data_IF_804043419293
#
_entry.id   IF_804043419293
#
_cell.length_a   1.000
_cell.length_b   1.000
_cell.length_c   1.000
_cell.angle_alpha   90.00
_cell.angle_beta   90.00
_cell.angle_gamma   90.00
#
_symmetry.space_group_name_H-M   'P 1'
#
loop_
_entity.id
_entity.type
_entity.pdbx_description
1 polymer ?
#
# COMPACT_ATOMS: atom_id res chain seq x y z
N UNK A 1 3.90 -4.07 -12.88
CA UNK A 1 2.36 -3.42 -13.16
C UNK A 1 2.29 -2.95 -14.42
N UNK A 2 1.30 -3.09 -14.72
CA UNK A 2 0.70 -2.58 -15.98
C UNK A 2 -0.56 -2.02 -16.23
N UNK A 3 -0.29 -0.95 -16.68
CA UNK A 3 -1.70 0.15 -16.80
C UNK A 3 -2.85 0.65 -18.28
N UNK A 4 -4.14 0.41 -17.60
CA UNK A 4 -4.75 0.50 -18.40
C UNK A 4 -5.70 1.74 -18.65
N UNK A 5 -6.31 2.09 -19.99
CA UNK A 5 -7.73 3.02 -19.92
C UNK A 5 -8.74 2.48 -18.87
N UNK A 6 -9.50 3.54 -18.60
CA UNK A 6 -10.94 2.95 -18.17
C UNK A 6 -11.69 2.32 -18.87
N UNK A 7 -11.45 2.87 -20.35
CA UNK A 7 -12.15 2.38 -21.58
C UNK A 7 -12.07 0.93 -21.93
N UNK A 8 -10.21 0.48 -22.20
CA UNK A 8 -9.79 -0.86 -22.02
C UNK A 8 -10.54 -1.86 -21.16
N UNK A 9 -10.47 -1.37 -19.86
CA UNK A 9 -10.71 -1.91 -18.59
C UNK A 9 -11.72 -2.36 -18.72
N UNK A 10 -12.72 -1.38 -19.55
CA UNK A 10 -14.44 -1.47 -19.69
C UNK A 10 -14.62 -2.65 -20.64
N UNK A 11 -13.57 -2.55 -21.78
CA UNK A 11 -13.69 -3.63 -23.12
C UNK A 11 -13.56 -4.97 -22.45
N UNK A 12 -12.59 -5.00 -21.57
CA UNK A 12 -11.39 -6.47 -21.50
C UNK A 12 -11.28 -6.64 -20.16
N UNK A 13 -12.97 -6.66 -19.40
CA UNK A 13 -12.93 -6.83 -18.63
C UNK A 13 -12.71 -8.26 -17.78
N UNK A 14 -13.15 -9.22 -18.43
CA UNK A 14 -12.91 -10.84 -18.46
C UNK A 14 -11.01 -10.92 -18.11
N UNK A 15 -10.37 -10.26 -19.04
CA UNK A 15 -8.98 -10.58 -19.09
C UNK A 15 -8.00 -9.87 -18.22
N UNK A 16 -8.79 -8.52 -17.91
CA UNK A 16 -8.73 -7.34 -16.20
C UNK A 16 -8.36 -8.38 -15.48
N UNK A 17 -9.65 -8.92 -15.06
CA UNK A 17 -9.55 -9.83 -13.73
C UNK A 17 -8.70 -10.94 -13.60
N UNK A 18 -8.43 -11.58 -15.09
CA UNK A 18 -6.69 -12.89 -15.14
C UNK A 18 -6.37 -12.27 -14.97
N UNK A 19 -5.77 -11.42 -15.27
CA UNK A 19 -4.08 -10.74 -15.26
C UNK A 19 -4.50 -10.20 -14.16
N UNK A 20 -5.33 -9.28 -13.39
CA UNK A 20 -4.70 -9.25 -11.84
C UNK A 20 -5.04 -10.23 -10.61
N UNK A 21 -5.13 -10.95 -10.97
CA UNK A 21 -4.86 -12.60 -10.55
C UNK A 21 -2.78 -12.67 -10.51
N UNK A 22 -2.59 -12.18 -11.04
CA UNK A 22 -1.09 -12.17 -11.29
C UNK A 22 -0.60 -11.30 -10.81
N UNK A 23 -1.18 -9.93 -11.16
CA UNK A 23 -0.06 -8.81 -10.52
C UNK A 23 -1.00 -7.80 -11.05
N UNK A 24 -0.86 -6.83 -9.92
CA UNK A 24 -1.57 -5.28 -9.60
C UNK A 24 -1.39 -4.73 -11.06
N UNK A 25 -2.70 -4.29 -11.59
CA UNK A 25 -2.82 -3.45 -12.85
C UNK A 25 -3.99 -2.08 -12.38
N UNK A 26 -3.04 -0.93 -12.50
CA UNK A 26 -3.37 0.53 -12.46
C UNK A 26 -4.38 0.34 -13.46
N UNK A 27 -5.39 1.58 -13.53
CA UNK A 27 -6.81 1.91 -14.52
C UNK A 27 -6.51 3.32 -14.32
N UNK A 28 -6.22 4.05 -15.51
CA UNK A 28 -6.30 5.75 -15.79
C UNK A 28 -7.55 6.10 -15.93
N UNK A 29 -7.79 7.58 -16.18
CA UNK A 29 -9.12 7.71 -16.22
C UNK A 29 -8.46 9.47 -16.53
N UNK A 30 -8.74 9.99 -17.76
CA UNK A 30 -8.28 11.80 -18.35
C UNK A 30 -6.90 11.57 -18.09
N UNK A 31 -6.29 10.57 -18.43
CA UNK A 31 -4.54 10.55 -18.00
C UNK A 31 -3.97 10.71 -16.65
N UNK A 32 -5.04 10.39 -16.04
CA UNK A 32 -4.64 10.28 -14.14
C UNK A 32 -4.23 9.31 -13.42
N UNK A 33 -3.80 8.62 -13.00
CA UNK A 33 -4.45 7.29 -12.27
C UNK A 33 -5.45 6.90 -11.55
N UNK A 34 -6.55 6.21 -11.70
CA UNK A 34 -7.26 5.78 -11.08
C UNK A 34 -7.87 5.18 -9.70
N UNK A 35 -7.48 4.06 -10.04
CA UNK A 35 -7.42 2.59 -9.36
C UNK A 35 -6.78 1.99 -9.82
N UNK A 36 -6.58 0.82 -8.68
CA UNK A 36 -5.28 -0.36 -8.56
C UNK A 36 -6.22 -1.41 -8.77
N UNK A 37 -6.36 -2.47 -9.56
CA UNK A 37 -6.87 -3.47 -9.59
C UNK A 37 -5.46 -4.52 -8.95
N UNK A 38 -6.21 -5.63 -8.28
CA UNK A 38 -5.13 -6.53 -7.41
C UNK A 38 -6.07 -7.96 -7.35
N UNK A 39 -5.66 -9.33 -7.42
CA UNK A 39 -6.06 -10.34 -6.29
C UNK A 39 -6.45 -9.98 -5.22
N UNK A 40 -7.44 -10.52 -4.34
CA UNK A 40 -8.26 -10.36 -3.31
C UNK A 40 -7.26 -11.07 -2.40
N UNK A 41 -6.21 -11.92 -2.80
CA UNK A 41 -5.13 -12.60 -2.02
C UNK A 41 -3.95 -11.49 -1.74
N UNK A 42 -3.87 -11.11 -2.64
CA UNK A 42 -2.66 -9.78 -2.87
C UNK A 42 -2.87 -8.81 -1.79
N UNK A 43 -4.77 -8.21 -1.83
CA UNK A 43 -5.02 -7.25 -0.88
C UNK A 43 -4.85 -7.72 0.22
N UNK A 44 -5.52 -8.86 0.74
CA UNK A 44 -5.35 -9.27 2.12
C UNK A 44 -3.81 -9.61 2.52
N UNK A 45 -2.93 -10.02 2.34
CA UNK A 45 -1.16 -9.73 2.33
C UNK A 45 -0.65 -8.79 2.52
N UNK A 46 -0.96 -7.51 1.31
CA UNK A 46 -1.14 -6.23 1.86
C UNK A 46 -1.55 -5.75 3.17
N UNK A 47 -2.72 -5.70 3.83
CA UNK A 47 -2.95 -6.06 4.95
C UNK A 47 -2.52 -6.14 6.25
N UNK A 48 -1.92 -7.79 5.76
CA UNK A 48 -1.20 -8.07 6.60
C UNK A 48 0.21 -7.83 6.98
N UNK A 49 0.77 -7.31 5.68
CA UNK A 49 2.00 -6.52 5.96
C UNK A 49 2.20 -5.29 6.23
N UNK A 50 0.91 -4.68 6.47
CA UNK A 50 0.58 -3.36 7.21
C UNK A 50 0.78 -3.66 8.69
N UNK A 51 -0.25 -4.41 9.15
CA UNK A 51 -0.53 -4.78 10.40
C UNK A 51 0.85 -5.21 11.25
N UNK A 52 1.55 -6.03 10.18
CA UNK A 52 3.23 -6.42 10.75
C UNK A 52 4.26 -5.28 11.15
N UNK A 53 4.12 -4.33 10.38
CA UNK A 53 5.10 -3.43 10.22
C UNK A 53 4.65 -2.24 11.52
N UNK A 54 3.32 -2.32 11.45
CA UNK A 54 3.02 -1.63 12.89
C UNK A 54 3.29 -2.15 14.24
N UNK A 55 3.07 -3.06 14.09
CA UNK A 55 3.33 -3.82 15.21
C UNK A 55 5.05 -3.83 15.57
N UNK A 56 5.86 -4.11 14.10
CA UNK A 56 7.42 -4.10 14.20
C UNK A 56 7.42 -2.39 15.04
N UNK A 57 7.16 -1.31 14.28
CA UNK A 57 7.25 -0.13 15.12
C UNK A 57 6.52 0.30 16.15
N UNK A 58 6.30 -0.38 16.97
CA UNK A 58 5.59 -0.42 17.88
C UNK A 58 7.00 -1.30 19.18
N UNK A 59 7.07 -2.04 18.40
CA UNK A 59 8.11 -2.90 19.67
C UNK A 59 9.70 -2.41 19.25
N UNK A 60 9.73 -1.74 18.33
CA UNK A 60 11.01 -0.81 18.32
C UNK A 60 11.00 -0.21 19.03
N UNK A 61 10.00 1.00 19.19
CA UNK A 61 9.33 2.47 19.79
C UNK A 61 9.40 1.98 21.86
N UNK A 62 9.17 0.21 21.70
CA UNK A 62 9.42 -0.05 22.96
C UNK A 62 10.61 -0.22 23.93
N UNK A 63 11.85 -0.66 22.53
CA UNK A 63 12.90 -0.83 23.07
C UNK A 63 14.19 0.50 23.18
N UNK A 64 13.77 1.61 22.11
CA UNK A 64 13.81 2.24 22.51
C UNK A 64 13.50 3.47 23.99
N UNK A 65 12.34 3.15 24.34
CA UNK A 65 11.90 3.95 25.72
C UNK A 65 13.01 3.56 26.65
N UNK A 66 12.77 2.17 26.49
CA UNK A 66 13.64 1.16 27.70
C UNK A 66 15.47 1.69 27.33
N UNK A 67 15.97 1.51 26.39
CA UNK A 67 17.31 2.64 26.34
C UNK A 67 17.17 3.84 26.76
N UNK A 68 15.94 4.43 26.77
CA UNK A 68 15.94 5.84 27.23
C UNK A 68 16.46 6.66 25.44
N UNK A 69 16.32 6.46 24.75
CA UNK A 69 16.15 6.66 23.28
C UNK A 69 15.52 7.60 23.06
N UNK A 70 14.82 8.46 23.87
CA UNK A 70 13.80 9.20 23.54
C UNK A 70 13.77 10.82 23.76
N UNK A 71 13.37 11.26 22.46
CA UNK A 71 13.29 12.47 22.41
C UNK A 71 11.90 13.29 22.76
N UNK A 72 11.96 15.14 23.04
CA UNK A 72 10.07 15.14 23.20
C UNK A 72 9.81 15.49 22.15
N UNK A 73 8.26 15.44 22.29
CA UNK A 73 7.38 15.40 21.21
C UNK A 73 7.35 16.70 20.20
N UNK A 74 7.69 17.77 20.79
CA UNK A 74 7.41 19.26 20.64
C UNK A 74 8.93 19.27 19.60
N UNK A 75 10.06 18.69 19.96
CA UNK A 75 11.26 18.84 19.76
C UNK A 75 11.39 18.43 17.99
N UNK A 76 10.95 17.04 18.24
CA UNK A 76 11.17 16.38 17.23
C UNK A 76 10.12 16.59 16.14
N UNK A 77 8.43 17.40 16.49
CA UNK A 77 7.70 17.59 15.32
C UNK A 77 7.60 19.09 14.62
N UNK A 78 9.55 19.92 15.16
CA UNK A 78 9.93 20.89 14.76
C UNK A 78 10.92 20.80 13.82
N UNK A 79 11.38 19.43 13.82
CA UNK A 79 12.51 18.45 13.16
C UNK A 79 11.86 18.14 11.89
N UNK A 80 11.10 18.20 11.67
CA UNK A 80 10.31 17.36 10.77
C UNK A 80 9.61 18.19 9.10
#
# INVERSE_FOLDING_TARGET
>A
MHTLTANDAKRNFGELLLNAQRQPIKISKNSKDAVVVMSIHDYEELEMMKTEYLKHCFNAAKDDLAKGNVIDGKDFLNEL
#
